data_IF_728044568393
#
_entry.id   IF_728044568393
#
_cell.length_a   1.000
_cell.length_b   1.000
_cell.length_c   1.000
_cell.angle_alpha   90.00
_cell.angle_beta   90.00
_cell.angle_gamma   90.00
#
_symmetry.space_group_name_H-M   'P 1'
#
loop_
_entity.id
_entity.type
_entity.pdbx_description
1 polymer ?
#
# COMPACT_ATOMS: atom_id res chain seq x y z
N UNK A 1 -41.96 -12.98 29.18
CA UNK A 1 -41.02 -13.32 27.91
C UNK A 1 -39.78 -12.24 27.57
N UNK A 2 -39.18 -12.70 27.57
CA UNK A 2 -37.35 -11.92 28.08
C UNK A 2 -36.74 -12.26 26.89
N UNK A 3 -36.84 -11.33 25.49
CA UNK A 3 -35.88 -10.89 24.17
C UNK A 3 -34.51 -11.17 24.74
N UNK A 4 -33.58 -11.61 24.72
CA UNK A 4 -32.26 -11.68 24.98
C UNK A 4 -32.06 -10.70 23.47
N UNK A 5 -31.44 -9.78 23.43
CA UNK A 5 -30.92 -9.03 21.88
C UNK A 5 -29.37 -10.21 22.03
N UNK A 6 -29.05 -10.66 21.40
CA UNK A 6 -27.76 -11.03 21.09
C UNK A 6 -27.22 -10.14 19.91
N UNK A 7 -26.12 -9.61 21.10
CA UNK A 7 -25.16 -8.62 20.42
C UNK A 7 -23.90 -9.32 19.03
N UNK A 8 -25.10 -9.61 17.94
CA UNK A 8 -24.31 -10.13 16.59
C UNK A 8 -22.40 -8.32 16.92
N UNK A 9 -21.39 -9.69 17.29
CA UNK A 9 -20.77 -9.22 17.40
C UNK A 9 -19.63 -9.88 16.27
N UNK A 10 -19.41 -9.42 15.20
CA UNK A 10 -18.89 -9.03 13.91
C UNK A 10 -17.87 -9.10 14.49
N UNK A 11 -16.52 -9.67 15.44
CA UNK A 11 -15.31 -9.91 15.07
C UNK A 11 -15.07 -10.41 13.65
N UNK A 12 -15.00 -9.33 12.69
CA UNK A 12 -13.69 -9.25 11.33
C UNK A 12 -12.60 -9.58 11.69
N UNK A 13 -12.38 -11.30 12.00
CA UNK A 13 -11.62 -11.74 11.66
C UNK A 13 -10.66 -11.05 9.91
N UNK A 14 -9.67 -10.08 10.19
CA UNK A 14 -9.14 -9.09 9.20
C UNK A 14 -7.98 -9.66 10.03
N UNK A 15 -7.43 -10.51 8.69
CA UNK A 15 -6.00 -10.88 9.24
C UNK A 15 -5.28 -9.48 9.11
N UNK A 16 -4.19 -9.41 10.02
CA UNK A 16 -3.70 -7.73 10.46
C UNK A 16 -2.94 -7.29 9.78
N UNK A 17 -3.31 -6.04 9.42
CA UNK A 17 -2.88 -5.02 8.59
C UNK A 17 -1.17 -5.30 8.65
N UNK A 18 0.03 -4.78 7.43
CA UNK A 18 1.11 -5.00 7.58
C UNK A 18 2.10 -6.18 7.23
N UNK A 19 1.53 -7.15 7.24
CA UNK A 19 2.53 -8.11 7.06
C UNK A 19 2.83 -8.45 5.65
N UNK A 20 2.16 -7.99 4.54
CA UNK A 20 2.69 -8.31 3.18
C UNK A 20 3.66 -7.35 2.31
N UNK A 21 3.03 -6.13 2.68
CA UNK A 21 3.65 -4.68 2.09
C UNK A 21 5.27 -4.72 2.78
N UNK A 22 5.43 -5.47 4.37
CA UNK A 22 6.85 -4.48 4.92
C UNK A 22 7.69 -6.15 4.89
N UNK A 23 7.15 -7.29 4.65
CA UNK A 23 8.06 -8.37 4.40
C UNK A 23 9.03 -8.92 3.36
N UNK A 24 8.29 -8.34 2.28
CA UNK A 24 8.74 -8.56 0.54
C UNK A 24 10.48 -7.40 0.43
N UNK A 25 11.22 -8.05 0.56
CA UNK A 25 12.49 -7.21 0.88
C UNK A 25 13.32 -7.68 -0.80
N UNK A 26 13.44 -7.16 -1.65
CA UNK A 26 13.81 -6.70 -2.88
C UNK A 26 15.28 -6.00 -2.96
N UNK A 27 16.50 -6.68 -3.42
CA UNK A 27 17.80 -5.98 -3.36
C UNK A 27 18.18 -6.17 -4.84
N UNK A 28 18.74 -5.04 -5.43
CA UNK A 28 19.15 -5.44 -7.07
C UNK A 28 20.73 -6.18 -6.81
N UNK A 29 20.88 -7.50 -7.37
CA UNK A 29 21.88 -7.90 -7.64
C UNK A 29 23.39 -7.25 -6.88
N UNK A 30 24.22 -8.32 -6.52
CA UNK A 30 25.69 -7.75 -5.86
C UNK A 30 26.30 -7.30 -6.95
N UNK A 31 27.07 -6.10 -7.02
CA UNK A 31 28.53 -5.97 -8.00
C UNK A 31 29.68 -7.04 -7.68
N UNK A 32 29.76 -7.83 -8.93
CA UNK A 32 30.53 -8.75 -9.53
C UNK A 32 31.98 -8.47 -9.04
N UNK A 33 32.35 -8.68 -7.48
CA UNK A 33 34.01 -8.93 -7.49
C UNK A 33 34.63 -10.00 -7.95
N UNK A 34 35.64 -9.99 -8.61
CA UNK A 34 35.80 -11.19 -9.32
C UNK A 34 35.70 -11.91 -10.26
N UNK A 35 34.50 -11.29 -10.81
CA UNK A 35 33.67 -11.64 -12.34
C UNK A 35 35.34 -12.02 -13.24
N UNK A 36 35.17 -13.05 -14.31
CA UNK A 36 35.41 -13.15 -15.72
C UNK A 36 35.72 -11.50 -15.94
N UNK A 37 36.55 -11.57 -17.03
CA UNK A 37 37.17 -10.63 -18.35
C UNK A 37 35.52 -9.95 -18.53
N UNK A 38 34.81 -8.96 -19.05
CA UNK A 38 33.93 -8.30 -19.21
C UNK A 38 33.42 -8.59 -20.77
N UNK A 39 32.54 -9.40 -20.95
CA UNK A 39 32.01 -9.94 -22.14
C UNK A 39 31.55 -11.98 -21.67
N UNK A 40 32.95 -12.48 -20.46
CA UNK A 40 32.81 -13.64 -20.39
C UNK A 40 31.14 -13.54 -19.27
N UNK A 41 30.19 -13.36 -20.27
CA UNK A 41 28.60 -13.58 -19.21
C UNK A 41 28.40 -14.87 -18.96
N UNK A 42 29.10 -15.50 -18.25
CA UNK A 42 28.46 -17.15 -17.80
C UNK A 42 27.34 -17.09 -16.66
N UNK A 43 26.73 -18.35 -16.57
CA UNK A 43 25.50 -18.53 -15.49
C UNK A 43 25.72 -17.58 -14.15
N UNK A 44 24.78 -17.05 -13.74
CA UNK A 44 24.62 -16.33 -12.44
C UNK A 44 24.96 -14.59 -12.90
N UNK A 45 25.30 -14.62 -14.33
CA UNK A 45 26.21 -13.10 -14.79
C UNK A 45 24.80 -12.33 -15.62
N UNK A 46 24.63 -11.43 -15.33
CA UNK A 46 23.65 -10.68 -15.87
C UNK A 46 24.12 -9.88 -17.33
N UNK A 47 23.82 -10.40 -18.35
CA UNK A 47 24.29 -9.47 -19.42
C UNK A 47 23.35 -8.15 -19.27
N UNK A 48 24.21 -7.39 -20.25
CA UNK A 48 24.13 -6.08 -20.34
C UNK A 48 22.18 -5.52 -20.59
N UNK A 49 21.16 -6.00 -21.49
CA UNK A 49 20.03 -6.32 -21.71
C UNK A 49 19.30 -6.80 -20.59
N UNK A 50 19.99 -7.76 -20.12
CA UNK A 50 19.22 -8.27 -18.58
C UNK A 50 19.31 -7.16 -17.16
N UNK A 51 20.39 -6.71 -17.17
CA UNK A 51 20.70 -5.17 -16.20
C UNK A 51 19.53 -4.47 -16.79
N UNK A 52 19.54 -3.54 -17.52
CA UNK A 52 18.75 -2.70 -17.72
C UNK A 52 17.12 -3.15 -17.62
N UNK A 53 16.71 -4.27 -18.05
CA UNK A 53 15.41 -4.81 -17.91
C UNK A 53 15.11 -5.13 -15.95
N UNK A 54 16.21 -5.87 -15.77
CA UNK A 54 16.33 -5.67 -14.36
C UNK A 54 16.03 -4.52 -13.40
N UNK A 55 16.29 -3.23 -13.83
CA UNK A 55 16.68 -2.07 -13.48
C UNK A 55 14.92 -1.46 -13.76
N UNK A 56 14.60 -1.65 -14.93
CA UNK A 56 13.04 -1.48 -15.53
C UNK A 56 12.20 -2.03 -14.51
N UNK A 57 12.24 -3.29 -14.22
CA UNK A 57 11.36 -3.87 -13.39
C UNK A 57 11.86 -3.85 -11.92
N UNK A 58 12.94 -3.38 -11.36
CA UNK A 58 12.90 -2.82 -9.95
C UNK A 58 12.67 -1.24 -9.84
N UNK A 59 12.81 -0.56 -11.17
CA UNK A 59 11.29 0.83 -10.98
C UNK A 59 10.32 0.75 -10.81
N UNK A 60 9.87 0.05 -11.83
CA UNK A 60 8.07 -0.86 -11.11
C UNK A 60 7.88 -1.15 -9.85
N UNK A 61 8.69 -1.99 -9.51
CA UNK A 61 8.53 -2.61 -7.94
C UNK A 61 8.81 -1.26 -6.85
N UNK A 62 9.15 -0.17 -7.25
CA UNK A 62 9.60 0.92 -6.48
C UNK A 62 8.16 1.62 -6.33
N UNK A 63 8.34 2.14 -7.71
CA UNK A 63 6.61 2.23 -7.93
C UNK A 63 5.30 1.83 -7.12
N UNK A 64 5.36 0.90 -7.29
CA UNK A 64 4.17 -0.24 -6.61
C UNK A 64 4.41 0.07 -5.05
N UNK A 65 5.36 0.07 -5.02
CA UNK A 65 5.58 -0.25 -3.20
C UNK A 65 5.01 1.26 -2.63
N UNK A 66 5.62 2.47 -3.44
CA UNK A 66 4.82 3.73 -2.79
C UNK A 66 2.79 3.99 -3.26
N UNK A 67 2.83 3.32 -3.99
CA UNK A 67 1.31 3.20 -4.16
C UNK A 67 0.78 2.36 -2.91
N UNK A 68 1.07 1.38 -2.70
CA UNK A 68 0.58 0.65 -1.73
C UNK A 68 1.11 1.50 -0.58
N UNK A 69 1.69 2.05 -0.11
CA UNK A 69 2.19 2.80 1.07
C UNK A 69 1.08 4.46 0.87
N UNK A 70 0.84 4.71 0.04
CA UNK A 70 -0.20 5.94 -0.02
C UNK A 70 -1.67 5.24 -0.18
N UNK A 71 -2.08 4.13 -0.77
CA UNK A 71 -3.36 3.03 -0.56
C UNK A 71 -3.47 3.24 0.76
N UNK A 72 -2.80 2.72 2.13
CA UNK A 72 -2.20 1.77 3.26
C UNK A 72 -2.73 3.17 4.11
N UNK A 73 -2.18 4.35 3.50
CA UNK A 73 -2.06 5.46 4.54
C UNK A 73 -3.99 6.23 4.57
N UNK A 74 -4.64 6.04 3.40
CA UNK A 74 -5.44 6.00 2.57
C UNK A 74 -6.67 5.48 3.18
N UNK A 75 -6.98 3.98 3.48
CA UNK A 75 -7.12 3.40 4.34
C UNK A 75 -7.31 3.30 5.83
N UNK A 76 -6.17 3.98 6.53
CA UNK A 76 -5.74 4.52 7.63
C UNK A 76 -6.84 5.25 8.34
N UNK A 77 -6.90 6.68 7.13
CA UNK A 77 -7.79 7.72 7.49
C UNK A 77 -9.16 7.20 7.52
N UNK A 78 -9.95 6.69 6.40
CA UNK A 78 -11.18 6.72 6.36
C UNK A 78 -11.81 5.82 7.23
N UNK A 79 -10.66 4.58 7.73
CA UNK A 79 -10.94 4.01 9.41
C UNK A 79 -10.87 4.73 10.68
N UNK A 80 -10.48 5.76 10.85
CA UNK A 80 -10.04 6.57 11.44
C UNK A 80 -11.33 7.60 11.48
N UNK A 81 -11.95 7.93 10.73
CA UNK A 81 -13.20 8.84 9.90
C UNK A 81 -13.75 7.94 10.61
N UNK A 82 -14.56 7.03 10.39
CA UNK A 82 -15.42 5.76 10.23
C UNK A 82 -15.88 5.71 11.71
N UNK A 83 -14.64 5.82 12.68
CA UNK A 83 -14.66 5.42 14.18
C UNK A 83 -14.62 6.82 14.91
N UNK A 84 -14.26 8.18 14.41
CA UNK A 84 -14.43 8.81 15.31
C UNK A 84 -16.00 9.19 15.53
N UNK A 85 -16.30 9.25 16.90
CA UNK A 85 -17.54 9.60 17.99
C UNK A 85 -17.82 10.81 17.10
N UNK A 86 -19.12 10.50 16.47
CA UNK A 86 -20.60 11.74 15.55
C UNK A 86 -20.50 12.79 16.78
N UNK A 87 -19.23 13.42 16.68
CA UNK A 87 -19.21 14.78 17.55
C UNK A 87 -20.24 15.71 17.71
N UNK A 88 -21.62 15.73 16.84
CA UNK A 88 -22.75 16.13 16.78
C UNK A 88 -24.06 15.79 17.59
N UNK A 89 -24.38 14.52 18.24
CA UNK A 89 -25.45 13.91 18.69
C UNK A 89 -25.92 13.88 20.02
N UNK A 90 -24.07 13.90 21.15
CA UNK A 90 -24.34 14.26 22.59
C UNK A 90 -24.18 15.34 23.19
N UNK A 91 -23.72 15.98 22.16
CA UNK A 91 -23.14 17.07 23.07
C UNK A 91 -25.05 18.05 23.01
N UNK A 92 -25.73 17.99 22.31
CA UNK A 92 -26.80 18.78 21.76
C UNK A 92 -28.02 18.53 23.14
N UNK A 93 -27.83 17.09 24.20
CA UNK A 93 -28.93 16.86 24.69
C UNK A 93 -28.45 17.36 26.17
N UNK A 94 -26.99 18.09 26.39
CA UNK A 94 -27.02 18.76 27.60
C UNK A 94 -27.11 20.24 27.29
N UNK A 95 -26.81 20.54 26.52
CA UNK A 95 -26.68 21.90 26.02
C UNK A 95 -28.06 22.49 26.03
N UNK A 96 -28.74 22.41 26.88
CA UNK A 96 -30.59 23.44 27.29
C UNK A 96 -29.64 24.23 27.42
N UNK A 97 -30.18 25.76 27.12
CA UNK A 97 -30.40 26.85 27.59
C UNK A 97 -28.86 27.65 27.97
N UNK A 98 -27.80 28.14 27.04
CA UNK A 98 -27.58 29.83 27.16
C UNK A 98 -26.89 30.03 25.21
N UNK A 99 -27.44 31.41 25.15
CA UNK A 99 -26.85 32.33 24.20
C UNK A 99 -26.84 32.00 22.75
N UNK A 100 -27.97 32.69 21.94
CA UNK A 100 -27.50 32.39 20.68
C UNK A 100 -26.47 33.04 20.12
N UNK A 101 -26.02 32.37 19.15
CA UNK A 101 -24.54 32.24 18.13
C UNK A 101 -25.27 31.50 17.27
N UNK A 102 -25.10 32.18 15.91
CA UNK A 102 -25.38 31.22 14.27
C UNK A 102 -25.19 29.97 14.52
N UNK A 103 -26.82 28.92 14.55
CA UNK A 103 -27.08 27.64 14.26
C UNK A 103 -26.12 27.51 13.05
N UNK A 104 -25.03 26.73 13.21
CA UNK A 104 -24.46 25.56 11.96
C UNK A 104 -25.81 24.73 11.33
N UNK A 105 -25.51 24.81 10.12
CA UNK A 105 -26.51 24.20 9.58
C UNK A 105 -26.46 22.16 9.95
N UNK A 106 -27.58 21.96 10.83
CA UNK A 106 -27.47 20.98 10.86
C UNK A 106 -27.70 19.94 9.75
N UNK A 107 -26.81 18.88 10.00
CA UNK A 107 -27.02 17.82 8.58
C UNK A 107 -28.18 16.96 8.76
N UNK A 108 -29.50 16.95 8.26
CA UNK A 108 -30.16 16.08 8.35
C UNK A 108 -29.83 14.66 8.49
N UNK A 109 -30.14 13.81 9.53
CA UNK A 109 -29.84 12.50 10.42
C UNK A 109 -29.70 11.47 9.40
N UNK A 110 -30.65 11.65 7.93
CA UNK A 110 -30.85 10.79 6.93
C UNK A 110 -29.57 10.99 6.27
N UNK A 111 -29.26 12.06 5.66
CA UNK A 111 -28.01 12.78 4.96
C UNK A 111 -26.73 12.24 5.41
N UNK A 112 -26.45 12.60 6.66
CA UNK A 112 -25.23 12.15 7.82
C UNK A 112 -25.63 10.13 7.45
N UNK A 113 -26.42 9.82 7.61
CA UNK A 113 -26.23 8.00 7.39
C UNK A 113 -26.06 7.38 6.00
N UNK A 114 -26.45 8.25 5.21
CA UNK A 114 -25.96 7.84 3.75
C UNK A 114 -24.45 8.21 3.73
N UNK A 115 -23.80 9.45 3.99
CA UNK A 115 -22.72 9.45 3.74
C UNK A 115 -21.71 8.98 4.50
N UNK A 116 -22.48 8.26 5.76
CA UNK A 116 -21.49 7.05 6.41
C UNK A 116 -21.27 6.05 5.45
N UNK A 117 -22.22 5.72 5.00
CA UNK A 117 -22.64 4.61 4.22
C UNK A 117 -22.19 4.91 2.96
N UNK A 118 -21.89 5.76 2.47
CA UNK A 118 -20.95 5.97 0.94
C UNK A 118 -19.09 5.53 1.47
N UNK A 119 -19.05 6.74 2.95
CA UNK A 119 -17.76 6.06 3.25
C UNK A 119 -17.54 4.39 3.34
N UNK A 120 -18.22 4.00 4.06
CA UNK A 120 -17.87 2.37 4.58
C UNK A 120 -17.94 1.82 2.94
N UNK A 121 -18.29 2.32 2.36
CA UNK A 121 -18.36 1.25 0.85
C UNK A 121 -17.12 1.45 -0.09
N UNK A 122 -16.58 2.71 0.11
CA UNK A 122 -15.50 3.19 -0.39
C UNK A 122 -14.52 2.64 0.60
N UNK A 123 -14.57 2.88 1.75
CA UNK A 123 -13.18 1.99 2.41
C UNK A 123 -13.37 0.29 1.72
N UNK A 124 -14.58 -0.33 1.94
CA UNK A 124 -14.46 -1.62 1.46
C UNK A 124 -13.74 -2.09 0.09
N UNK A 125 -14.12 -0.96 -1.12
CA UNK A 125 -13.43 -1.36 -1.99
C UNK A 125 -12.08 -0.81 -2.28
N UNK A 126 -11.83 0.25 -1.39
CA UNK A 126 -10.66 0.24 -1.28
C UNK A 126 -9.65 -0.84 -1.03
N UNK A 127 -10.29 -1.41 0.07
CA UNK A 127 -9.28 -2.45 0.71
C UNK A 127 -9.41 -3.70 0.45
N UNK A 128 -10.54 -4.12 -0.63
CA UNK A 128 -10.82 -5.12 -1.81
C UNK A 128 -9.48 -4.58 -2.60
N UNK A 129 -9.11 -4.03 -3.53
CA UNK A 129 -8.08 -2.91 -4.61
C UNK A 129 -7.11 -3.44 -3.99
N UNK A 130 -6.72 -2.52 -2.83
CA UNK A 130 -5.37 -2.48 -1.94
C UNK A 130 -4.56 -4.47 -2.01
N UNK A 131 -5.63 -5.20 -1.08
CA UNK A 131 -5.08 -6.38 -1.28
C UNK A 131 -4.93 -7.32 -2.18
N UNK A 132 -5.57 -7.25 -3.07
CA UNK A 132 -5.35 -7.70 -4.76
C UNK A 132 -3.83 -7.18 -5.18
N UNK A 133 -3.68 -6.12 -5.05
CA UNK A 133 -2.68 -5.13 -5.35
C UNK A 133 -1.38 -5.80 -4.83
N UNK A 134 -1.60 -5.97 -3.33
CA UNK A 134 -0.53 -6.51 -2.22
C UNK A 134 -0.56 -8.05 -2.76
N UNK A 135 -1.03 -8.95 -3.33
CA UNK A 135 -0.89 -10.09 -3.63
C UNK A 135 0.18 -10.12 -4.56
N UNK A 136 -0.63 -9.44 -6.24
CA UNK A 136 0.37 -8.97 -7.19
C UNK A 136 1.98 -8.64 -7.22
N UNK A 137 1.99 -7.62 -5.93
CA UNK A 137 3.32 -6.80 -5.93
C UNK A 137 3.84 -8.36 -5.09
N UNK A 138 3.33 -9.23 -4.13
CA UNK A 138 4.49 -10.45 -3.78
C UNK A 138 5.25 -11.06 -4.88
N UNK A 139 3.91 -11.84 -5.98
CA UNK A 139 4.42 -12.03 -7.01
C UNK A 139 5.92 -12.08 -7.93
N UNK A 140 5.55 -10.51 -8.30
CA UNK A 140 6.24 -9.62 -8.97
C UNK A 140 7.63 -9.34 -8.07
N UNK A 141 7.50 -9.22 -7.07
CA UNK A 141 8.69 -9.10 -5.89
C UNK A 141 9.14 -11.13 -6.30
N UNK A 142 8.86 -12.17 -5.99
CA UNK A 142 8.96 -12.99 -6.02
C UNK A 142 10.15 -13.45 -7.61
N UNK A 143 9.50 -12.82 -8.51
CA UNK A 143 9.91 -12.85 -10.18
C UNK A 143 11.57 -12.28 -10.24
N UNK A 144 10.83 -10.90 -9.77
CA UNK A 144 12.15 -9.52 -9.70
C UNK A 144 13.71 -11.29 -8.91
N UNK A 145 13.46 -11.54 -7.46
CA UNK A 145 14.53 -11.95 -6.84
C UNK A 145 14.70 -13.07 -7.17
N UNK A 146 14.20 -13.95 -7.96
CA UNK A 146 14.32 -15.39 -8.89
C UNK A 146 15.62 -14.66 -9.85
N UNK A 147 15.22 -13.54 -11.05
CA UNK A 147 15.46 -13.44 -11.92
C UNK A 147 17.23 -12.21 -11.93
N UNK A 148 17.11 -11.39 -11.04
CA UNK A 148 17.57 -10.57 -10.75
C UNK A 148 18.35 -10.15 -9.31
N UNK A 149 17.98 -10.71 -8.06
CA UNK A 149 18.64 -10.23 -6.82
C UNK A 149 19.22 -10.88 -6.84
N UNK A 150 19.73 -12.34 -7.13
CA UNK A 150 20.79 -13.23 -6.64
C UNK A 150 21.89 -13.44 -7.89
N UNK A 151 21.76 -12.64 -8.78
CA UNK A 151 22.51 -12.50 -9.67
C UNK A 151 23.82 -11.28 -9.97
N UNK A 152 24.99 -11.85 -10.54
CA UNK A 152 25.89 -10.20 -10.29
C UNK A 152 25.73 -9.55 -11.97
N UNK A 153 26.25 -8.51 -11.63
CA UNK A 153 26.61 -7.96 -12.95
C UNK A 153 28.21 -7.28 -12.86
N UNK A 154 28.61 -6.43 -14.37
CA UNK A 154 29.77 -5.27 -14.44
C UNK A 154 29.01 -3.97 -13.88
N UNK A 155 29.52 -3.57 -12.93
CA UNK A 155 29.38 -2.42 -12.93
C UNK A 155 29.17 -1.38 -13.67
N UNK A 156 30.03 -1.56 -14.87
CA UNK A 156 30.10 -0.85 -16.46
C UNK A 156 28.96 -0.69 -16.74
N UNK A 157 28.32 -2.11 -16.89
CA UNK A 157 26.50 -1.88 -17.92
C UNK A 157 25.47 -1.75 -16.57
N UNK A 158 25.85 -1.69 -15.37
CA UNK A 158 25.17 -0.82 -14.74
C UNK A 158 24.97 0.33 -14.94
N UNK A 159 26.21 0.80 -14.50
CA UNK A 159 26.06 2.32 -15.31
C UNK A 159 25.95 3.26 -16.51
N UNK A 160 25.64 2.32 -17.62
CA UNK A 160 25.23 2.77 -18.86
C UNK A 160 24.29 2.08 -19.04
N UNK A 161 23.60 1.26 -18.11
CA UNK A 161 22.00 0.62 -18.00
C UNK A 161 21.61 2.23 -17.03
N UNK A 162 21.91 2.32 -16.11
CA UNK A 162 21.84 3.92 -15.56
C UNK A 162 21.55 4.90 -16.44
N UNK A 163 22.61 5.42 -16.99
CA UNK A 163 22.62 6.32 -17.85
C UNK A 163 21.19 6.37 -18.48
N UNK A 164 21.51 5.40 -19.61
CA UNK A 164 20.09 5.03 -20.95
C UNK A 164 18.91 4.90 -20.11
N UNK A 165 18.57 4.84 -18.85
CA UNK A 165 17.53 4.97 -18.39
C UNK A 165 17.09 6.18 -17.90
N UNK A 166 18.63 7.25 -17.63
CA UNK A 166 18.38 8.33 -16.96
C UNK A 166 18.03 8.12 -15.58
N UNK A 167 18.42 6.92 -14.87
CA UNK A 167 18.49 6.81 -13.55
C UNK A 167 20.09 7.43 -13.05
N UNK A 168 19.91 8.76 -11.71
CA UNK A 168 21.15 9.41 -11.60
C UNK A 168 21.98 8.69 -10.67
N UNK A 169 23.03 8.39 -10.58
CA UNK A 169 23.95 7.60 -9.94
C UNK A 169 23.71 7.52 -8.29
#
# INVERSE_FOLDING_TARGET
MAVAGAALGLALLVPARGAVAQGTHYRFGVPGAGLPEKGAYGPGVLTPQQVEACLQRWQALSAAREKLQQDERQLDQLEAELQAPRRGAAAQRGAGQRRGGAQAPAVPPAQAEAEHQAKLETAYSLRRSYMEAVAQYGVRVQGFNAECATRRYYEEDMRAARTRLGIAD
#
